data_IF_719756883691
#
_entry.id   IF_719756883691
#
_cell.length_a   1.000
_cell.length_b   1.000
_cell.length_c   1.000
_cell.angle_alpha   90.00
_cell.angle_beta   90.00
_cell.angle_gamma   90.00
#
_symmetry.space_group_name_H-M   'P 1'
#
loop_
_entity.id
_entity.type
_entity.pdbx_description
1 polymer ?
#
# COMPACT_ATOMS: atom_id res chain seq x y z
N UNK A 1 -23.66 40.96 -35.67
CA UNK A 1 -23.90 39.85 -34.82
C UNK A 1 -24.17 40.20 -33.48
N UNK A 2 -25.15 39.82 -32.49
CA UNK A 2 -25.56 38.82 -32.37
C UNK A 2 -25.59 38.10 -31.23
N UNK A 3 -26.54 38.01 -30.66
CA UNK A 3 -27.96 37.99 -30.40
C UNK A 3 -28.30 38.15 -29.06
N UNK A 4 -29.93 38.75 -28.77
CA UNK A 4 -30.56 38.94 -27.66
C UNK A 4 -30.87 37.57 -27.33
N UNK A 5 -30.93 37.19 -25.88
CA UNK A 5 -31.89 36.07 -25.67
C UNK A 5 -32.54 36.29 -24.02
N UNK A 6 -33.58 36.91 -24.21
CA UNK A 6 -34.91 36.52 -23.52
C UNK A 6 -34.92 36.28 -22.46
N UNK A 7 -35.69 36.77 -21.43
CA UNK A 7 -35.51 36.92 -20.19
C UNK A 7 -36.78 35.59 -20.41
N UNK A 8 -37.27 34.89 -19.54
CA UNK A 8 -38.68 34.27 -19.34
C UNK A 8 -39.27 34.67 -18.01
N UNK A 9 -40.21 35.17 -17.78
CA UNK A 9 -41.05 35.51 -16.80
C UNK A 9 -41.55 34.20 -16.45
N UNK A 10 -41.51 33.64 -15.80
CA UNK A 10 -43.06 32.22 -15.34
C UNK A 10 -43.07 32.74 -13.96
N UNK A 11 -44.78 33.48 -14.08
CA UNK A 11 -45.12 34.04 -12.73
C UNK A 11 -45.80 32.77 -11.88
N UNK A 12 -45.94 32.70 -10.92
CA UNK A 12 -46.93 32.04 -10.05
C UNK A 12 -47.43 33.78 -9.10
N UNK A 13 -48.54 33.52 -9.92
CA UNK A 13 -49.59 34.43 -8.70
C UNK A 13 -49.70 33.80 -7.54
N UNK A 14 -49.60 34.52 -6.52
CA UNK A 14 -50.99 34.09 -5.10
C UNK A 14 -50.98 35.09 -4.42
N UNK A 15 -51.91 35.45 -3.83
CA UNK A 15 -52.09 36.14 -2.72
C UNK A 15 -50.86 37.03 -1.77
N UNK A 16 -51.25 38.16 -1.67
CA UNK A 16 -51.22 38.84 -0.57
C UNK A 16 -52.20 38.41 0.73
N UNK A 17 -51.74 37.97 1.69
CA UNK A 17 -51.62 38.18 3.03
C UNK A 17 -51.17 37.90 3.91
N UNK A 18 -50.72 38.20 5.24
CA UNK A 18 -50.92 38.53 6.59
C UNK A 18 -49.51 37.00 7.06
N UNK A 19 -48.77 36.79 8.01
CA UNK A 19 -48.41 37.26 8.94
C UNK A 19 -46.67 37.35 9.58
N UNK A 20 -46.40 38.42 10.23
CA UNK A 20 -45.77 38.32 11.36
C UNK A 20 -44.45 37.31 11.41
N UNK A 21 -42.98 38.36 10.79
CA UNK A 21 -42.13 38.61 11.70
C UNK A 21 -41.12 37.80 12.71
N UNK A 22 -41.95 36.39 12.83
CA UNK A 22 -41.33 35.70 13.83
C UNK A 22 -40.78 34.51 13.36
N UNK A 23 -40.34 34.48 12.21
CA UNK A 23 -39.24 33.27 11.64
C UNK A 23 -37.73 33.32 11.29
N UNK A 24 -37.78 34.99 11.21
CA UNK A 24 -36.39 35.05 10.50
C UNK A 24 -35.68 35.74 11.44
N UNK A 25 -35.98 35.84 13.17
CA UNK A 25 -35.06 36.03 14.21
C UNK A 25 -34.57 34.94 14.65
N UNK A 26 -35.41 33.67 14.49
CA UNK A 26 -34.63 32.36 15.08
C UNK A 26 -33.97 31.76 14.45
N UNK A 27 -33.89 31.69 12.95
CA UNK A 27 -32.86 31.19 11.87
C UNK A 27 -31.69 32.05 11.96
N UNK A 28 -31.62 33.67 12.37
CA UNK A 28 -30.65 34.39 12.23
C UNK A 28 -29.66 34.30 13.73
N UNK A 29 -30.64 33.68 15.03
CA UNK A 29 -30.13 33.53 16.03
C UNK A 29 -29.64 32.10 16.23
N UNK A 30 -29.86 31.54 15.94
CA UNK A 30 -29.21 29.48 15.48
C UNK A 30 -28.09 30.05 14.60
N UNK A 31 -28.00 30.49 13.45
CA UNK A 31 -27.19 30.84 12.34
C UNK A 31 -25.55 31.65 12.96
N UNK A 32 -26.23 32.49 14.29
CA UNK A 32 -25.12 33.11 14.75
C UNK A 32 -24.83 31.96 15.90
N UNK A 33 -25.11 31.00 16.26
CA UNK A 33 -24.92 30.16 17.60
C UNK A 33 -23.58 29.08 16.50
N UNK A 34 -23.97 28.89 15.31
CA UNK A 34 -23.28 27.99 14.26
C UNK A 34 -22.09 28.53 14.18
N UNK A 35 -21.61 29.93 13.86
CA UNK A 35 -21.06 30.82 13.37
C UNK A 35 -19.99 30.98 14.67
N UNK A 36 -20.82 30.93 15.72
CA UNK A 36 -19.76 30.85 16.90
C UNK A 36 -19.04 30.03 17.30
N UNK A 37 -19.89 28.79 17.07
CA UNK A 37 -19.41 27.03 17.70
C UNK A 37 -18.12 26.69 16.73
N UNK A 38 -18.44 27.18 15.47
CA UNK A 38 -17.14 27.07 14.27
C UNK A 38 -16.11 27.62 14.32
N UNK A 39 -16.48 28.93 15.28
CA UNK A 39 -15.61 30.14 15.54
C UNK A 39 -14.35 29.48 16.37
N UNK A 40 -14.92 29.10 17.62
CA UNK A 40 -14.64 28.47 18.91
C UNK A 40 -13.68 26.92 17.64
N UNK A 41 -14.23 26.03 17.18
CA UNK A 41 -13.40 24.81 16.59
C UNK A 41 -12.26 25.12 16.10
N UNK A 42 -12.13 26.51 15.12
CA UNK A 42 -11.00 27.00 14.47
C UNK A 42 -10.17 27.25 15.21
N UNK A 43 -10.56 27.84 16.65
CA UNK A 43 -9.53 28.08 17.55
C UNK A 43 -8.45 27.40 18.10
N UNK A 44 -9.48 26.02 18.56
CA UNK A 44 -9.15 24.71 19.35
C UNK A 44 -7.87 24.35 18.61
N UNK A 45 -8.58 24.06 16.90
CA UNK A 45 -7.79 23.46 15.73
C UNK A 45 -6.75 24.54 15.70
N UNK A 46 -6.55 25.51 15.57
CA UNK A 46 -5.21 26.13 15.43
C UNK A 46 -4.21 26.08 16.80
N UNK A 47 -4.63 25.96 17.94
CA UNK A 47 -4.13 25.43 19.08
C UNK A 47 -3.37 24.38 18.89
N UNK A 48 -4.15 23.10 18.78
CA UNK A 48 -3.93 21.85 18.58
C UNK A 48 -2.41 21.91 17.89
N UNK A 49 -2.62 22.80 16.08
CA UNK A 49 -1.45 22.82 15.05
C UNK A 49 -0.83 23.93 15.59
N UNK A 50 -0.01 24.36 16.34
CA UNK A 50 0.71 25.09 16.53
C UNK A 50 1.55 24.33 17.79
N UNK A 51 0.71 23.45 18.91
CA UNK A 51 1.48 23.03 19.82
C UNK A 51 2.26 21.78 18.74
N UNK A 52 1.48 20.75 17.79
CA UNK A 52 1.99 19.76 17.40
C UNK A 52 3.28 20.26 16.40
N UNK A 53 3.02 21.37 15.44
CA UNK A 53 3.98 22.07 14.54
C UNK A 53 5.38 22.49 15.67
N UNK A 54 5.49 22.75 16.78
CA UNK A 54 6.22 23.11 17.67
C UNK A 54 6.98 21.88 18.24
N UNK A 55 5.87 20.83 18.27
CA UNK A 55 6.73 19.01 18.83
C UNK A 55 7.28 18.53 17.97
N UNK A 56 6.98 19.11 16.31
CA UNK A 56 7.65 18.34 15.45
C UNK A 56 8.73 19.68 15.12
N UNK A 57 9.12 20.58 15.48
CA UNK A 57 10.43 21.42 15.68
C UNK A 57 11.25 21.23 16.77
N UNK A 58 10.74 21.17 18.03
CA UNK A 58 12.10 20.20 18.89
C UNK A 58 12.38 18.73 18.80
N UNK A 59 11.55 18.07 17.66
CA UNK A 59 12.02 16.67 17.38
C UNK A 59 13.29 16.85 16.06
N UNK A 60 13.17 17.66 15.65
CA UNK A 60 14.08 18.13 14.08
C UNK A 60 14.96 18.23 14.94
N UNK A 61 14.92 19.56 16.05
CA UNK A 61 16.72 19.99 16.99
C UNK A 61 17.17 18.66 17.58
N UNK A 62 16.37 17.51 17.94
CA UNK A 62 17.19 16.59 18.46
C UNK A 62 17.36 16.10 17.63
N UNK A 63 17.13 15.43 16.35
CA UNK A 63 17.67 15.11 15.45
C UNK A 63 18.81 15.45 14.71
N UNK A 64 19.18 16.84 14.88
CA UNK A 64 20.29 17.18 14.54
C UNK A 64 21.68 17.42 14.99
N UNK A 65 21.51 16.97 16.74
CA UNK A 65 22.69 16.58 17.02
C UNK A 65 23.03 15.31 16.74
N UNK A 66 23.92 15.31 16.36
CA UNK A 66 25.23 14.34 15.28
C UNK A 66 24.75 12.97 16.06
N UNK A 67 23.94 11.84 15.29
CA UNK A 67 24.18 10.72 15.55
C UNK A 67 25.27 10.42 14.44
N UNK A 68 26.33 10.25 15.40
CA UNK A 68 27.22 9.11 15.38
C UNK A 68 26.91 7.66 15.81
N UNK A 69 26.46 7.07 15.13
CA UNK A 69 25.47 5.58 14.94
C UNK A 69 26.90 4.76 15.89
N UNK A 70 26.56 4.84 16.92
CA UNK A 70 27.75 3.75 17.82
C UNK A 70 27.53 2.40 17.63
N UNK A 71 28.41 1.64 16.30
CA UNK A 71 27.88 0.32 16.65
C UNK A 71 27.67 -0.57 17.42
N UNK A 72 27.88 0.18 18.76
CA UNK A 72 27.86 -1.20 19.96
C UNK A 72 26.18 -1.12 20.45
N UNK A 73 25.40 -0.48 19.90
CA UNK A 73 24.27 -0.46 20.59
C UNK A 73 22.96 -1.22 19.91
N UNK A 74 23.87 -2.05 18.57
CA UNK A 74 22.77 -2.95 17.72
C UNK A 74 23.12 -4.14 18.23
N UNK A 75 21.93 -4.94 18.40
CA UNK A 75 22.30 -6.74 18.69
C UNK A 75 22.44 -7.02 16.95
N UNK A 76 24.15 -6.92 16.91
CA UNK A 76 24.70 -7.84 15.91
C UNK A 76 24.66 -9.26 16.25
N UNK A 77 23.48 -9.58 15.11
CA UNK A 77 22.88 -10.95 15.32
C UNK A 77 24.26 -11.59 13.82
N UNK A 78 25.17 -12.57 14.57
CA UNK A 78 26.10 -13.07 13.28
C UNK A 78 25.05 -13.93 12.48
N UNK A 79 25.72 -13.22 11.05
CA UNK A 79 25.10 -13.94 9.97
C UNK A 79 24.51 -15.49 9.99
N UNK A 80 25.09 -16.19 10.87
CA UNK A 80 25.00 -17.58 10.77
C UNK A 80 24.42 -18.24 11.57
N UNK A 81 23.98 -17.19 12.42
CA UNK A 81 22.86 -17.66 13.65
C UNK A 81 21.71 -16.72 13.79
N UNK A 82 21.57 -15.85 12.40
CA UNK A 82 20.66 -14.75 11.97
C UNK A 82 19.61 -15.63 11.33
N UNK A 83 18.18 -15.91 11.51
CA UNK A 83 16.99 -16.70 10.81
C UNK A 83 17.61 -16.65 9.43
N UNK A 84 18.36 -17.41 9.13
CA UNK A 84 18.66 -17.62 7.31
C UNK A 84 17.45 -17.87 6.59
N UNK A 85 16.82 -17.05 5.77
CA UNK A 85 16.09 -16.82 4.75
C UNK A 85 16.35 -17.82 3.53
N UNK A 86 17.64 -17.81 3.20
CA UNK A 86 18.21 -18.94 2.77
C UNK A 86 17.53 -20.61 2.40
N UNK A 87 16.49 -20.84 3.04
CA UNK A 87 16.40 -22.75 3.22
C UNK A 87 15.06 -22.02 2.59
N UNK A 88 14.70 -21.11 2.62
CA UNK A 88 12.55 -21.48 2.43
C UNK A 88 12.55 -20.10 2.33
N UNK A 89 13.04 -18.88 1.44
CA UNK A 89 11.98 -17.60 1.55
C UNK A 89 10.74 -17.85 1.57
N UNK A 90 9.73 -18.66 0.94
CA UNK A 90 8.32 -18.52 0.23
C UNK A 90 7.57 -19.04 1.70
N UNK A 91 8.35 -19.98 2.51
CA UNK A 91 7.62 -20.36 3.97
C UNK A 91 7.97 -19.47 5.01
N UNK A 92 8.85 -18.76 5.13
CA UNK A 92 8.93 -17.31 6.33
C UNK A 92 7.96 -16.18 5.90
N UNK A 93 7.75 -16.08 4.71
CA UNK A 93 6.80 -14.75 4.09
C UNK A 93 5.30 -14.99 4.31
N UNK A 94 4.87 -16.21 4.32
CA UNK A 94 3.38 -16.72 4.45
C UNK A 94 3.08 -16.99 5.81
N UNK A 95 3.93 -17.37 6.80
CA UNK A 95 4.02 -18.34 8.17
C UNK A 95 3.71 -17.01 8.74
N UNK A 96 4.11 -15.81 8.66
CA UNK A 96 3.91 -14.66 9.20
C UNK A 96 2.68 -13.54 8.83
N UNK A 97 1.83 -13.59 8.11
CA UNK A 97 0.75 -12.97 7.46
C UNK A 97 0.07 -13.53 7.89
N UNK A 98 -0.15 -14.59 8.01
CA UNK A 98 -1.57 -15.69 8.44
C UNK A 98 -2.01 -16.40 9.60
N UNK A 99 -2.64 -16.28 10.19
CA UNK A 99 -2.86 -16.92 11.87
C UNK A 99 -4.46 -17.76 10.99
N UNK A 100 -4.26 -18.60 10.29
CA UNK A 100 -5.56 -19.88 9.84
C UNK A 100 -5.57 -20.94 10.45
N UNK A 101 -4.97 -21.21 11.68
CA UNK A 101 -5.23 -22.26 12.41
C UNK A 101 -7.09 -22.38 13.17
N UNK A 102 -7.66 -20.86 13.03
CA UNK A 102 -9.10 -21.46 13.78
C UNK A 102 -10.41 -21.41 12.47
N UNK A 103 -10.18 -21.35 11.01
CA UNK A 103 -11.07 -20.96 10.08
C UNK A 103 -11.16 -22.32 9.21
N UNK A 104 -10.24 -22.25 8.36
CA UNK A 104 -9.88 -23.30 7.48
C UNK A 104 -9.85 -25.03 7.30
N UNK A 105 -8.74 -24.85 8.57
CA UNK A 105 -8.05 -26.12 8.62
C UNK A 105 -9.84 -26.70 9.48
N UNK A 106 -10.47 -26.17 10.11
CA UNK A 106 -11.42 -27.04 10.90
C UNK A 106 -12.74 -27.29 9.83
N UNK A 107 -13.12 -26.84 8.41
CA UNK A 107 -13.06 -27.32 7.44
C UNK A 107 -12.96 -28.44 6.73
N UNK A 108 -11.80 -28.81 7.24
CA UNK A 108 -10.97 -30.02 6.46
C UNK A 108 -10.17 -29.75 4.90
N UNK A 109 -9.73 -28.54 4.90
CA UNK A 109 -9.66 -27.82 3.82
C UNK A 109 -7.60 -28.52 3.91
N UNK A 110 -7.35 -28.68 2.97
CA UNK A 110 -5.22 -28.55 2.68
C UNK A 110 -5.05 -27.34 1.84
N UNK A 111 -4.46 -26.39 2.43
CA UNK A 111 -3.33 -25.62 1.76
C UNK A 111 -2.49 -26.21 0.96
N UNK A 112 -2.42 -25.08 -0.17
CA UNK A 112 -0.83 -25.51 -1.10
C UNK A 112 -0.80 -24.24 -1.94
N UNK A 113 0.50 -24.78 -2.95
CA UNK A 113 0.97 -23.62 -3.63
C UNK A 113 0.81 -24.22 -4.97
N UNK A 114 0.45 -23.03 -6.01
CA UNK A 114 0.45 -23.96 -7.42
C UNK A 114 1.79 -24.30 -7.53
N UNK A 115 2.44 -24.58 -8.79
CA UNK A 115 3.37 -24.41 -9.41
C UNK A 115 3.80 -22.96 -9.93
N UNK A 116 5.32 -22.77 -9.88
CA UNK A 116 6.27 -21.40 -10.14
C UNK A 116 5.83 -21.80 -11.72
N UNK A 117 4.87 -20.66 -12.45
CA UNK A 117 4.83 -20.21 -13.97
C UNK A 117 5.16 -19.12 -14.29
N UNK A 118 5.91 -18.63 -15.07
CA UNK A 118 6.05 -17.51 -15.94
C UNK A 118 5.10 -16.19 -16.01
N UNK A 119 5.19 -15.00 -15.54
CA UNK A 119 4.22 -14.05 -15.20
C UNK A 119 3.77 -13.59 -15.86
N UNK A 120 2.53 -13.79 -16.36
CA UNK A 120 1.82 -13.38 -17.73
C UNK A 120 1.63 -11.75 -17.82
N UNK A 121 2.23 -10.97 -16.74
CA UNK A 121 2.42 -10.02 -17.12
C UNK A 121 3.77 -8.92 -17.69
N UNK A 122 3.73 -7.94 -18.40
CA UNK A 122 4.73 -7.54 -19.24
C UNK A 122 5.65 -6.77 -17.57
N UNK A 123 7.23 -7.17 -17.79
CA UNK A 123 8.04 -6.89 -16.83
C UNK A 123 8.35 -4.82 -16.95
N UNK A 124 7.97 -4.12 -18.20
CA UNK A 124 8.02 -2.63 -18.38
C UNK A 124 9.72 -2.45 -18.53
N UNK A 125 9.93 -1.80 -19.99
CA UNK A 125 10.42 -1.08 -20.63
C UNK A 125 11.85 -0.37 -19.46
N UNK A 126 11.62 0.14 -18.40
CA UNK A 126 12.44 0.73 -17.57
C UNK A 126 13.53 -0.37 -16.76
N UNK A 127 12.75 -1.46 -16.73
CA UNK A 127 13.09 -1.90 -15.58
C UNK A 127 13.93 -3.71 -16.38
N UNK A 128 13.79 -3.61 -17.38
CA UNK A 128 14.37 -4.66 -18.50
C UNK A 128 15.68 -4.44 -19.21
N UNK A 129 16.24 -2.76 -18.73
CA UNK A 129 17.25 -2.32 -19.46
C UNK A 129 17.70 -1.61 -18.61
N UNK A 130 19.50 -1.53 -18.75
CA UNK A 130 21.05 -0.77 -17.69
C UNK A 130 20.92 0.16 -17.73
N UNK A 131 19.66 1.21 -18.37
CA UNK A 131 19.43 2.11 -18.99
C UNK A 131 19.28 3.27 -17.22
N UNK A 132 18.34 2.94 -16.49
CA UNK A 132 18.05 3.67 -15.13
C UNK A 132 19.06 3.21 -13.99
N UNK A 133 19.05 4.40 -12.86
CA UNK A 133 19.70 4.35 -12.05
C UNK A 133 18.92 3.45 -10.50
N UNK A 134 19.37 1.94 -10.77
CA UNK A 134 18.84 0.82 -9.67
C UNK A 134 20.16 0.66 -9.11
N UNK A 135 20.59 1.26 -8.14
CA UNK A 135 22.06 1.09 -7.50
C UNK A 135 21.85 -0.36 -6.56
N UNK A 136 20.47 -0.92 -6.53
CA UNK A 136 20.23 -1.71 -5.62
C UNK A 136 18.93 -2.69 -5.97
N UNK A 137 19.16 -4.34 -5.48
CA UNK A 137 17.89 -4.80 -6.16
C UNK A 137 16.45 -4.51 -5.19
N UNK A 138 16.83 -4.12 -4.27
CA UNK A 138 15.81 -3.71 -3.16
C UNK A 138 14.83 -2.44 -3.75
N UNK A 139 16.38 -1.35 -4.45
CA UNK A 139 15.60 0.03 -5.39
C UNK A 139 14.81 -0.27 -6.71
N UNK A 140 15.14 -1.55 -7.43
CA UNK A 140 14.79 -1.92 -8.47
C UNK A 140 13.18 -2.72 -8.48
N UNK A 141 13.31 -3.44 -7.05
CA UNK A 141 12.12 -4.54 -7.02
C UNK A 141 10.84 -3.69 -6.32
N UNK A 142 11.26 -2.35 -5.68
CA UNK A 142 10.72 -1.28 -4.67
C UNK A 142 9.53 -0.56 -6.03
N UNK A 143 10.51 -0.39 -6.78
CA UNK A 143 9.85 0.63 -8.40
C UNK A 143 9.49 -0.23 -9.04
N UNK A 144 9.70 -1.04 -9.43
CA UNK A 144 8.79 -2.61 -10.34
C UNK A 144 7.49 -2.56 -9.55
N UNK A 145 7.27 -2.96 -8.31
CA UNK A 145 5.88 -3.52 -7.38
C UNK A 145 5.27 -2.25 -7.80
N UNK A 146 5.60 -0.62 -7.66
CA UNK A 146 5.13 0.43 -7.18
C UNK A 146 4.45 0.98 -8.90
N UNK A 147 4.74 0.60 -9.90
CA UNK A 147 4.22 0.61 -11.08
C UNK A 147 3.48 -0.13 -11.81
N UNK A 148 3.98 -1.17 -11.33
CA UNK A 148 2.26 -2.52 -11.46
C UNK A 148 1.16 -2.16 -10.42
N UNK A 149 1.43 -1.01 -9.79
CA UNK A 149 0.03 -0.80 -9.22
C UNK A 149 -0.19 -1.89 -7.73
N UNK A 150 0.64 -2.89 -7.64
CA UNK A 150 0.47 -3.83 -6.13
C UNK A 150 -0.15 -3.77 -5.03
N UNK A 151 0.42 -2.32 -4.74
CA UNK A 151 0.32 -1.74 -3.58
C UNK A 151 -0.94 -0.89 -3.54
N UNK A 152 -1.84 -0.60 -4.99
CA UNK A 152 -2.90 0.15 -4.88
C UNK A 152 -4.16 0.13 -5.14
N UNK A 153 -4.18 -1.36 -5.61
CA UNK A 153 -5.97 -2.38 -5.58
C UNK A 153 -6.73 -1.27 -4.45
N UNK A 154 -7.37 -0.71 -4.55
CA UNK A 154 -7.59 0.68 -3.63
C UNK A 154 -9.33 -0.26 -3.75
N UNK A 155 -9.13 -1.51 -3.47
CA UNK A 155 -10.51 -2.26 -2.93
C UNK A 155 -10.80 -3.99 -2.34
N UNK A 156 -10.70 -3.76 -1.14
CA UNK A 156 -10.69 -5.33 -0.78
C UNK A 156 -9.92 -6.40 -1.17
N UNK A 157 -9.35 -6.60 -1.68
CA UNK A 157 -8.64 -7.63 -2.82
C UNK A 157 -7.37 -8.08 -2.61
N UNK A 158 -6.48 -6.73 -2.04
CA UNK A 158 -4.99 -6.65 -1.50
C UNK A 158 -5.06 -5.91 0.26
N UNK A 159 -4.59 -7.09 0.89
CA UNK A 159 -4.50 -6.63 2.35
C UNK A 159 -3.20 -6.37 2.65
N UNK A 160 -2.16 -6.74 1.94
CA UNK A 160 -0.62 -6.71 2.73
C UNK A 160 -0.01 -7.28 1.42
N UNK A 161 1.13 -5.97 1.04
CA UNK A 161 2.65 -6.47 0.55
C UNK A 161 3.70 -6.71 0.68
N UNK A 162 4.63 -7.43 1.02
CA UNK A 162 5.87 -7.97 1.25
C UNK A 162 6.72 -8.41 0.53
N UNK A 163 7.75 -7.37 0.51
CA UNK A 163 8.86 -7.54 -0.04
C UNK A 163 9.92 -8.15 0.63
N UNK A 164 11.28 -9.31 -0.16
CA UNK A 164 12.26 -10.19 0.13
C UNK A 164 13.42 -9.68 -0.61
N UNK A 165 14.70 -9.87 -0.46
CA UNK A 165 15.70 -9.51 -1.75
C UNK A 165 16.59 -10.83 -0.85
N UNK A 166 17.03 -11.54 -1.83
CA UNK A 166 18.38 -12.66 -1.47
C UNK A 166 19.16 -12.28 -2.87
N UNK A 167 20.30 -12.20 -2.22
CA UNK A 167 21.32 -11.25 -3.39
C UNK A 167 22.53 -12.25 -2.99
N UNK A 168 23.33 -12.65 -4.32
CA UNK A 168 24.46 -13.09 -4.65
C UNK A 168 25.12 -12.46 -5.06
N UNK A 169 25.77 -12.04 -4.42
CA UNK A 169 27.23 -11.09 -4.60
C UNK A 169 28.35 -11.58 -5.86
N UNK A 170 28.88 -13.04 -5.39
CA UNK A 170 29.52 -13.57 -6.30
C UNK A 170 29.18 -13.87 -7.93
N UNK A 171 27.76 -14.22 -7.56
CA UNK A 171 26.98 -14.24 -9.23
C UNK A 171 26.52 -12.60 -9.81
N UNK A 172 26.56 -11.67 -8.91
CA UNK A 172 26.07 -10.37 -9.30
C UNK A 172 24.45 -10.47 -9.97
N UNK A 173 23.84 -11.14 -9.02
CA UNK A 173 22.39 -11.88 -9.46
C UNK A 173 21.36 -11.45 -8.11
N UNK A 174 20.18 -11.37 -7.98
CA UNK A 174 19.36 -11.20 -6.76
C UNK A 174 18.22 -11.71 -7.53
N UNK A 175 17.34 -12.47 -6.11
CA UNK A 175 16.25 -12.73 -6.18
C UNK A 175 15.42 -12.00 -5.32
N UNK A 176 14.33 -11.46 -5.82
CA UNK A 176 13.47 -10.85 -5.19
C UNK A 176 11.84 -11.77 -5.23
N UNK A 177 11.34 -11.51 -4.24
CA UNK A 177 10.23 -11.74 -3.84
C UNK A 177 9.17 -11.02 -3.54
N UNK A 178 8.22 -11.23 -3.96
CA UNK A 178 6.70 -10.07 -3.55
C UNK A 178 5.13 -10.77 -3.17
N UNK A 179 5.10 -10.91 -2.01
CA UNK A 179 3.91 -11.58 -1.90
C UNK A 179 3.04 -10.59 -1.67
N UNK A 180 1.93 -10.83 -2.00
CA UNK A 180 0.44 -10.57 -2.24
C UNK A 180 -0.50 -10.80 -1.89
N UNK A 181 -0.90 -10.69 -0.29
CA UNK A 181 -2.04 -11.74 0.14
C UNK A 181 -3.00 -10.41 0.16
N UNK A 182 -4.13 -11.13 0.36
CA UNK A 182 -5.56 -10.37 0.19
C UNK A 182 -6.88 -11.35 0.30
N UNK A 183 -8.19 -10.68 -0.04
CA UNK A 183 -9.20 -11.28 0.17
C UNK A 183 -10.19 -11.44 -1.09
N UNK A 184 -8.93 -11.56 -2.03
CA UNK A 184 -9.37 -11.31 -3.54
C UNK A 184 -10.63 -12.63 -4.03
N UNK A 185 -10.47 -13.74 -3.95
CA UNK A 185 -10.86 -15.06 -3.94
C UNK A 185 -11.09 -16.33 -3.20
N UNK A 186 -12.20 -17.11 -2.93
CA UNK A 186 -12.50 -17.97 -1.97
C UNK A 186 -11.42 -19.23 -1.93
N UNK A 187 -10.66 -19.51 -3.00
CA UNK A 187 -9.80 -20.46 -3.46
C UNK A 187 -8.36 -19.98 -3.37
N UNK A 188 -8.00 -18.50 -3.81
CA UNK A 188 -6.84 -18.00 -3.59
C UNK A 188 -6.60 -17.06 -2.69
N UNK A 189 -5.83 -17.52 -1.82
CA UNK A 189 -5.09 -16.46 -0.32
C UNK A 189 -4.22 -15.55 -0.60
N UNK A 190 -3.40 -15.66 -1.69
CA UNK A 190 -2.31 -14.48 -2.26
C UNK A 190 -2.07 -15.34 -3.68
N UNK A 191 -0.70 -13.95 -3.73
CA UNK A 191 0.06 -14.70 -4.59
C UNK A 191 1.84 -14.14 -4.25
N UNK A 192 2.82 -15.20 -4.61
CA UNK A 192 4.38 -14.76 -4.70
C UNK A 192 4.83 -14.46 -6.06
N UNK A 193 5.44 -13.15 -6.49
CA UNK A 193 5.85 -13.03 -7.71
C UNK A 193 7.41 -13.41 -7.58
N UNK A 194 8.36 -14.42 -7.86
CA UNK A 194 9.36 -14.17 -7.82
C UNK A 194 10.31 -13.54 -9.11
N UNK A 195 10.88 -12.73 -8.84
CA UNK A 195 12.04 -11.55 -9.51
C UNK A 195 13.08 -12.23 -9.68
N UNK A 196 13.98 -12.43 -11.15
CA UNK A 196 15.03 -12.37 -11.09
C UNK A 196 15.40 -10.99 -11.63
N UNK A 197 16.84 -10.21 -10.81
CA UNK A 197 17.49 -9.44 -11.16
C UNK A 197 19.20 -10.00 -11.21
N UNK A 198 19.71 -9.09 -12.29
CA UNK A 198 20.95 -9.27 -12.59
C UNK A 198 21.69 -7.69 -12.65
N UNK A 199 23.11 -7.67 -11.85
CA UNK A 199 24.12 -6.64 -12.34
C UNK A 199 24.41 -6.45 -13.54
N UNK A 200 24.55 -5.82 -14.13
CA UNK A 200 25.53 -5.20 -15.54
C UNK A 200 26.11 -3.98 -15.36
N UNK A 201 27.35 -3.72 -15.64
CA UNK A 201 27.65 -2.12 -15.59
C UNK A 201 27.52 -1.70 -14.34
N UNK A 202 27.35 -2.17 -13.18
CA UNK A 202 27.01 -1.74 -11.86
C UNK A 202 25.40 -1.05 -11.21
N UNK A 203 24.84 -1.35 -12.76
CA UNK A 203 23.25 -1.70 -12.90
C UNK A 203 22.33 -2.64 -12.57
N UNK A 204 21.03 -2.78 -12.19
CA UNK A 204 20.63 -3.74 -11.59
C UNK A 204 19.27 -3.62 -13.12
N UNK A 205 18.80 -5.38 -12.96
CA UNK A 205 17.98 -5.06 -13.88
C UNK A 205 17.18 -6.31 -13.73
N UNK A 206 15.65 -6.39 -14.14
CA UNK A 206 15.13 -7.75 -13.93
C UNK A 206 15.05 -8.80 -15.64
N UNK A 207 15.37 -10.05 -15.20
CA UNK A 207 15.59 -10.57 -16.55
C UNK A 207 14.32 -11.83 -16.58
N UNK A 208 13.66 -12.31 -15.27
CA UNK A 208 12.69 -12.90 -15.69
C UNK A 208 11.86 -12.49 -14.11
N UNK A 209 10.55 -12.63 -14.06
CA UNK A 209 9.48 -12.54 -13.24
C UNK A 209 8.57 -14.38 -13.44
N UNK A 210 8.68 -14.98 -12.41
CA UNK A 210 7.80 -16.10 -12.27
C UNK A 210 6.41 -15.84 -11.09
N UNK A 211 5.16 -16.18 -10.74
CA UNK A 211 3.96 -16.17 -10.42
C UNK A 211 4.01 -17.83 -9.78
N UNK A 212 3.44 -17.43 -8.65
CA UNK A 212 2.56 -18.94 -7.79
C UNK A 212 1.39 -17.99 -7.00
N UNK A 213 0.32 -18.72 -6.56
CA UNK A 213 -0.85 -18.79 -6.02
C UNK A 213 -0.76 -19.61 -5.18
N UNK A 214 -1.31 -18.72 -4.09
CA UNK A 214 -1.07 -19.16 -2.23
C UNK A 214 -2.96 -19.66 -2.29
N UNK A 215 -3.27 -20.82 -1.76
CA UNK A 215 -4.53 -21.61 -2.13
C UNK A 215 -5.11 -21.93 -0.69
N UNK A 216 -6.12 -21.39 -0.57
CA UNK A 216 -6.44 -21.37 0.31
C UNK A 216 -7.99 -22.88 1.04
N UNK A 217 -8.24 -23.22 0.11
CA UNK A 217 -8.80 -24.61 0.01
C UNK A 217 -8.09 -25.95 -0.41
N UNK A 218 -7.13 -25.72 -1.64
CA UNK A 218 -6.75 -27.11 -2.08
C UNK A 218 -5.85 -26.69 -3.27
N UNK A 219 -4.99 -27.67 -3.77
CA UNK A 219 -4.51 -27.48 -5.53
C UNK A 219 -4.70 -28.56 -6.25
N UNK A 220 -5.52 -28.27 -7.15
CA UNK A 220 -5.45 -28.81 -8.47
C UNK A 220 -4.71 -30.13 -8.89
N UNK A 221 -5.03 -31.18 -9.18
CA UNK A 221 -3.93 -32.63 -9.49
C UNK A 221 -2.52 -32.15 -9.82
N UNK A 222 -3.17 -31.47 -10.91
CA UNK A 222 -1.85 -30.81 -11.70
C UNK A 222 -0.97 -29.75 -11.15
N UNK A 223 -1.16 -29.05 -9.84
CA UNK A 223 -0.82 -28.01 -9.73
C UNK A 223 -0.84 -27.13 -9.94
N UNK A 224 -1.55 -26.38 -11.43
CA UNK A 224 -1.35 -25.38 -11.92
C UNK A 224 -2.79 -23.85 -11.40
N UNK A 225 -3.95 -24.45 -10.52
CA UNK A 225 -5.13 -24.14 -9.94
C UNK A 225 -5.38 -24.37 -8.72
N UNK A 226 -5.37 -23.19 -8.13
CA UNK A 226 -6.56 -23.42 -6.69
C UNK A 226 -8.11 -23.58 -6.90
N UNK A 227 -7.91 -24.90 -5.84
CA UNK A 227 -9.11 -25.72 -6.12
C UNK A 227 -10.34 -25.21 -4.70
#
# INVERSE_FOLDING_TARGET
MGILLILFLAGCTVAETTNTNENGEDVTTSLKEQIKDLEKELDTQSRTLAETEKELEELKINDSEDHVYNEEEFIIIPRETAPNIRNNPDVQLWEIVSDFSLGYELMGYVRGETNWREWDGEIGEPFMSINEEWETPGHLLSNWVNYHGFSYENGTGVLEVTMRVDYDDEKKRATGYVLIYGIGDDSVAGSVKKVIMNQENDRWYIEEVFIRNQCYRSVGEDGELCV
#
